data_IF_629285449554
#
_entry.id   IF_629285449554
#
_cell.length_a   1.000
_cell.length_b   1.000
_cell.length_c   1.000
_cell.angle_alpha   90.00
_cell.angle_beta   90.00
_cell.angle_gamma   90.00
#
_symmetry.space_group_name_H-M   'P 1'
#
loop_
_entity.id
_entity.type
_entity.pdbx_description
1 polymer ?
#
# COMPACT_ATOMS: atom_id res chain seq x y z
N UNK A 1 3.52 24.73 -3.38
CA UNK A 1 3.87 23.45 -3.46
C UNK A 1 3.82 22.25 -2.71
N UNK A 2 2.53 21.69 -1.82
CA UNK A 2 2.05 21.30 -0.89
C UNK A 2 2.58 19.57 -1.03
N UNK A 3 3.44 19.36 -0.42
CA UNK A 3 3.95 18.07 -0.63
C UNK A 3 3.45 17.44 0.77
N UNK A 4 2.79 16.11 1.14
CA UNK A 4 2.40 15.16 1.99
C UNK A 4 3.17 13.88 1.51
N UNK A 5 3.94 14.36 2.71
CA UNK A 5 5.79 12.81 3.26
C UNK A 5 4.78 12.30 3.96
N UNK A 6 3.47 12.27 4.55
CA UNK A 6 3.09 10.85 4.81
C UNK A 6 2.14 10.03 4.39
N UNK A 7 2.11 9.26 3.61
CA UNK A 7 0.99 9.31 3.07
C UNK A 7 1.38 7.45 2.67
N UNK A 8 0.55 6.41 2.84
CA UNK A 8 0.45 4.82 2.64
C UNK A 8 0.09 4.51 1.34
N UNK A 9 -0.09 3.37 1.05
CA UNK A 9 -0.40 2.46 -0.35
C UNK A 9 -0.44 1.56 -0.25
N UNK A 10 -1.41 0.25 -0.80
CA UNK A 10 -1.32 -1.08 -0.77
C UNK A 10 -1.19 -1.41 -2.51
N UNK A 11 -0.39 -1.57 -2.67
CA UNK A 11 0.16 -2.26 -4.05
C UNK A 11 -0.53 -3.62 -4.11
N UNK A 12 -1.20 -3.55 -5.77
CA UNK A 12 -2.21 -4.74 -6.19
C UNK A 12 -1.04 -6.32 -6.25
N UNK A 13 0.31 -6.18 -6.02
CA UNK A 13 0.99 -7.32 -6.38
C UNK A 13 1.44 -8.05 -4.74
N UNK A 14 1.26 -6.40 -4.03
CA UNK A 14 1.03 -7.18 -2.50
C UNK A 14 0.32 -7.63 -1.98
N UNK A 15 -1.06 -7.14 -1.81
CA UNK A 15 -2.31 -7.54 -1.54
C UNK A 15 -2.68 -8.62 -1.97
N UNK A 16 -2.45 -9.47 -3.48
CA UNK A 16 -3.00 -10.64 -3.99
C UNK A 16 -1.75 -11.98 -3.04
N UNK A 17 -0.36 -10.84 -2.93
CA UNK A 17 0.77 -12.33 -1.88
C UNK A 17 -0.57 -12.60 -0.75
N UNK A 18 -0.26 -11.15 0.06
CA UNK A 18 -0.94 -11.37 1.44
C UNK A 18 -2.63 -12.44 1.69
N UNK A 19 -3.05 -12.49 0.21
CA UNK A 19 -4.62 -13.02 0.12
C UNK A 19 -4.35 -14.21 0.38
N UNK A 20 -2.86 -15.30 -0.19
CA UNK A 20 -2.32 -16.44 -0.16
C UNK A 20 -2.50 -16.74 1.36
N UNK A 21 -2.41 -16.51 2.28
CA UNK A 21 -3.13 -16.67 3.58
C UNK A 21 -1.70 -17.00 4.81
N UNK A 22 -0.93 -17.36 4.07
CA UNK A 22 0.34 -18.43 4.91
C UNK A 22 1.17 -17.08 5.47
N UNK A 23 1.18 -16.03 6.22
CA UNK A 23 2.37 -15.60 6.93
C UNK A 23 2.05 -15.07 7.92
N UNK A 24 2.52 -13.65 8.81
CA UNK A 24 2.22 -13.06 9.80
C UNK A 24 1.32 -12.01 9.20
N UNK A 25 1.15 -11.68 8.28
CA UNK A 25 -0.17 -10.68 7.60
C UNK A 25 -0.77 -11.59 6.76
N UNK A 26 -1.89 -10.97 6.49
CA UNK A 26 -2.98 -11.78 5.46
C UNK A 26 -4.68 -11.17 5.04
N UNK A 27 -4.91 -11.10 4.09
CA UNK A 27 -6.01 -10.53 3.69
C UNK A 27 -7.34 -11.28 3.70
N UNK A 28 -8.58 -10.41 4.45
CA UNK A 28 -9.99 -11.08 4.99
C UNK A 28 -10.68 -10.17 4.15
N UNK A 29 -11.99 -10.77 4.09
CA UNK A 29 -13.18 -9.85 3.61
C UNK A 29 -14.26 -9.84 4.49
N UNK A 30 -14.45 -8.56 5.38
CA UNK A 30 -15.48 -8.89 6.34
C UNK A 30 -16.96 -8.86 5.84
N UNK A 31 -18.04 -8.71 6.80
CA UNK A 31 -19.33 -9.46 6.19
C UNK A 31 -20.42 -8.20 5.73
N UNK A 32 -19.03 -6.53 5.34
CA UNK A 32 -19.23 -5.60 4.70
C UNK A 32 -18.65 -5.58 3.49
N UNK A 33 -18.37 -6.83 2.74
CA UNK A 33 -17.15 -7.33 1.57
C UNK A 33 -16.15 -6.15 1.76
N UNK A 34 -15.87 -5.49 3.08
CA UNK A 34 -14.60 -4.68 3.30
C UNK A 34 -13.02 -5.75 3.02
N UNK A 35 -12.27 -5.16 1.96
CA UNK A 35 -10.72 -5.94 2.14
C UNK A 35 -10.20 -4.99 3.86
N UNK A 36 -10.02 -6.63 4.49
CA UNK A 36 -9.05 -6.36 5.73
C UNK A 36 -7.55 -6.96 5.57
N UNK A 37 -6.70 -6.08 6.21
CA UNK A 37 -4.80 -6.15 6.41
C UNK A 37 -4.89 -6.74 7.54
N UNK A 38 -4.70 -7.87 7.99
CA UNK A 38 -4.89 -8.60 9.25
C UNK A 38 -3.38 -8.66 9.51
N UNK A 39 -3.04 -8.71 10.89
CA UNK A 39 -1.82 -9.03 11.30
C UNK A 39 -1.76 -9.03 13.14
N UNK A 40 -0.89 -9.90 13.69
CA UNK A 40 -0.62 -10.17 15.19
C UNK A 40 -0.99 -8.96 15.85
N UNK A 41 -2.51 -8.91 16.81
CA UNK A 41 -3.01 -7.62 17.56
C UNK A 41 -3.47 -6.61 16.97
N UNK A 42 -3.94 -6.52 15.74
CA UNK A 42 -4.42 -5.43 15.06
C UNK A 42 -5.33 -5.64 13.20
N UNK A 43 -5.30 -4.62 12.90
CA UNK A 43 -5.79 -4.82 11.37
C UNK A 43 -6.03 -3.58 10.83
N UNK A 44 -5.74 -2.96 9.12
CA UNK A 44 -6.75 -2.22 8.78
C UNK A 44 -7.52 -2.62 7.52
N UNK A 45 -8.07 -1.54 7.86
CA UNK A 45 -9.68 -1.21 6.84
C UNK A 45 -9.38 -0.80 5.52
N UNK A 46 -9.04 -1.42 4.73
CA UNK A 46 -8.69 -0.96 2.94
C UNK A 46 -9.59 -0.03 2.26
N UNK A 47 -9.12 1.41 2.40
CA UNK A 47 -10.16 2.18 1.24
C UNK A 47 -10.23 2.33 0.20
N UNK A 48 -10.55 2.86 -0.64
CA UNK A 48 -10.21 3.59 -2.18
C UNK A 48 -8.71 3.93 -2.30
N UNK A 49 -8.21 5.37 -1.44
CA UNK A 49 -7.33 5.44 -2.10
C UNK A 49 -5.87 4.90 -1.52
N UNK A 50 -5.99 4.09 -0.97
CA UNK A 50 -5.36 3.13 -0.11
C UNK A 50 -4.41 2.49 -1.07
N UNK A 51 -5.77 1.86 -2.66
CA UNK A 51 -5.73 0.53 -3.89
C UNK A 51 -5.96 1.31 -4.76
N UNK A 52 -6.69 2.67 -4.87
CA UNK A 52 -6.93 3.07 -6.11
C UNK A 52 -6.45 4.51 -6.56
N UNK A 53 -5.07 4.59 -7.64
CA UNK A 53 -4.83 6.08 -7.95
C UNK A 53 -5.68 7.37 -8.22
N UNK A 54 -6.61 6.67 -8.76
CA UNK A 54 -7.70 7.88 -9.47
C UNK A 54 -8.15 8.27 -8.19
N UNK A 55 -8.90 7.78 -6.95
CA UNK A 55 -9.57 8.06 -5.89
C UNK A 55 -8.55 8.41 -4.98
N UNK A 56 -7.26 8.36 -4.98
CA UNK A 56 -6.39 9.33 -4.36
C UNK A 56 -6.06 10.52 -4.81
N UNK A 57 -6.46 10.90 -6.33
CA UNK A 57 -5.31 12.03 -6.60
C UNK A 57 -6.91 12.94 -6.80
N UNK A 58 -8.34 12.53 -6.77
CA UNK A 58 -9.53 13.27 -6.20
C UNK A 58 -9.59 13.60 -4.78
N UNK A 59 -8.84 13.03 -3.79
CA UNK A 59 -8.44 13.01 -2.56
C UNK A 59 -7.40 14.73 -2.42
N UNK A 60 -6.53 14.19 -3.06
CA UNK A 60 -5.45 15.10 -3.21
C UNK A 60 -5.93 16.36 -3.65
N UNK A 61 -6.73 16.36 -5.02
CA UNK A 61 -7.20 17.66 -5.52
C UNK A 61 -7.99 18.34 -4.74
N UNK A 62 -9.11 17.89 -3.89
CA UNK A 62 -9.82 17.99 -3.20
C UNK A 62 -9.22 18.73 -1.38
N UNK A 63 -7.87 18.46 -1.19
CA UNK A 63 -6.98 18.74 -0.29
C UNK A 63 -6.29 20.03 -0.30
N UNK A 64 -5.77 20.23 -1.50
CA UNK A 64 -5.03 21.36 -1.98
C UNK A 64 -3.56 20.36 -1.95
N UNK A 65 -3.60 19.00 -2.20
CA UNK A 65 -2.07 18.27 -2.17
C UNK A 65 -1.40 18.31 -3.54
N UNK A 66 -0.41 18.49 -3.68
CA UNK A 66 0.33 19.15 -5.14
C UNK A 66 0.94 17.76 -5.23
N UNK A 67 1.29 17.10 -4.13
CA UNK A 67 2.06 15.69 -4.74
C UNK A 67 2.07 14.98 -3.08
N UNK A 68 2.44 13.58 -3.76
CA UNK A 68 2.72 12.59 -2.07
C UNK A 68 4.06 11.83 -2.39
N UNK A 69 4.35 11.56 -1.70
CA UNK A 69 5.37 10.61 -1.53
C UNK A 69 4.78 9.45 -0.74
N UNK A 70 4.69 8.37 -2.00
CA UNK A 70 3.84 7.14 -1.48
C UNK A 70 5.14 6.18 -0.63
N UNK A 71 4.62 5.31 0.12
CA UNK A 71 5.21 4.26 0.92
C UNK A 71 4.33 2.76 1.23
N UNK A 72 4.67 2.02 1.03
CA UNK A 72 4.27 0.99 1.61
C UNK A 72 3.65 0.77 3.26
N UNK A 73 2.13 0.44 3.56
CA UNK A 73 1.39 0.97 4.07
C UNK A 73 1.88 -0.77 5.58
N UNK A 74 1.73 -0.41 7.00
CA UNK A 74 1.48 -1.24 7.99
C UNK A 74 0.66 -2.57 7.22
N UNK A 75 0.81 -3.79 7.41
CA UNK A 75 2.40 -4.13 8.51
C UNK A 75 3.84 -4.17 7.79
N UNK A 76 3.95 -3.58 7.14
CA UNK A 76 4.85 -3.72 5.79
C UNK A 76 5.65 -5.33 5.60
N UNK A 77 6.90 -5.69 5.59
CA UNK A 77 7.42 -6.93 5.24
C UNK A 77 8.31 -7.69 6.78
N UNK A 78 8.88 -6.58 7.09
CA UNK A 78 9.87 -6.77 8.63
C UNK A 78 9.65 -7.86 9.46
N UNK A 79 8.41 -8.26 9.53
CA UNK A 79 7.77 -9.55 10.29
C UNK A 79 7.65 -10.89 9.85
N UNK A 80 7.98 -10.67 8.63
CA UNK A 80 7.70 -11.83 7.64
C UNK A 80 8.47 -12.78 7.97
N UNK A 81 8.61 -13.90 7.56
CA UNK A 81 9.62 -15.15 7.06
C UNK A 81 10.23 -14.44 5.94
N UNK A 82 11.81 -14.60 6.23
CA UNK A 82 12.39 -14.11 5.09
C UNK A 82 12.68 -14.01 3.69
N UNK A 83 12.43 -15.12 3.32
CA UNK A 83 11.77 -15.34 1.68
C UNK A 83 10.52 -14.58 1.44
N UNK A 84 9.67 -15.04 2.44
CA UNK A 84 8.41 -13.76 2.14
C UNK A 84 8.43 -12.56 1.99
N UNK A 85 9.32 -11.90 3.28
CA UNK A 85 9.35 -10.62 3.19
C UNK A 85 9.80 -10.10 2.12
N UNK A 86 11.23 -10.78 1.61
CA UNK A 86 11.96 -10.43 0.09
C UNK A 86 10.95 -10.49 -0.78
N UNK A 87 10.13 -11.55 -0.71
CA UNK A 87 8.84 -11.63 -2.08
C UNK A 87 7.89 -10.34 -2.14
N UNK A 88 7.59 -9.81 -0.61
CA UNK A 88 6.71 -9.24 -0.74
C UNK A 88 7.63 -7.71 -0.95
N UNK A 89 8.48 -7.35 -0.17
CA UNK A 89 9.34 -6.52 -0.44
C UNK A 89 9.53 -5.71 -2.32
N UNK A 90 9.81 -7.12 -2.85
CA UNK A 90 9.73 -6.73 -4.16
C UNK A 90 8.31 -6.50 -5.13
N UNK A 91 7.23 -7.16 -4.97
CA UNK A 91 5.97 -7.18 -5.29
C UNK A 91 5.30 -5.75 -4.77
N UNK A 92 5.68 -5.44 -3.64
CA UNK A 92 5.08 -3.66 -3.17
C UNK A 92 6.11 -2.98 -4.02
N UNK A 93 7.31 -3.06 -4.10
CA UNK A 93 8.13 -2.06 -4.61
C UNK A 93 8.11 -1.66 -6.48
N UNK A 94 7.78 -2.99 -7.13
CA UNK A 94 6.95 -3.02 -8.32
C UNK A 94 5.72 -1.99 -8.31
N UNK A 95 4.97 -2.50 -7.65
CA UNK A 95 3.39 -1.78 -7.66
C UNK A 95 3.79 -0.31 -6.95
N UNK A 96 4.45 0.37 -6.16
CA UNK A 96 4.79 1.66 -5.56
C UNK A 96 5.39 2.47 -6.93
N UNK A 97 6.44 1.52 -7.52
CA UNK A 97 6.95 2.15 -8.63
C UNK A 97 5.82 2.03 -10.05
N UNK A 98 5.38 1.31 -10.16
CA UNK A 98 3.98 1.31 -11.18
C UNK A 98 3.08 2.70 -10.51
N UNK A 99 2.52 2.36 -9.41
CA UNK A 99 1.62 3.51 -8.88
C UNK A 99 2.30 5.17 -9.58
N UNK A 100 3.64 5.35 -9.32
CA UNK A 100 4.47 6.35 -9.73
C UNK A 100 4.82 6.87 -11.31
N UNK A 101 4.51 5.58 -11.98
CA UNK A 101 4.62 6.39 -13.20
C UNK A 101 3.69 7.59 -14.03
N UNK A 102 2.14 7.16 -13.70
CA UNK A 102 1.30 8.05 -14.07
C UNK A 102 0.23 8.61 -12.92
N UNK A 103 0.17 10.13 -12.54
CA UNK A 103 0.83 11.23 -13.05
C UNK A 103 2.64 11.30 -12.27
N UNK A 104 3.61 11.19 -13.36
CA UNK A 104 5.12 11.67 -12.61
C UNK A 104 5.41 12.33 -11.83
N UNK A 105 4.74 13.75 -11.64
CA UNK A 105 4.92 14.61 -11.37
C UNK A 105 3.94 14.85 -10.09
N UNK A 106 2.65 14.04 -9.74
CA UNK A 106 2.18 14.16 -8.25
C UNK A 106 2.80 12.85 -7.46
N UNK A 107 3.43 12.07 -7.88
CA UNK A 107 3.88 10.79 -6.87
C UNK A 107 5.46 10.60 -6.92
N UNK A 108 5.81 10.29 -5.90
CA UNK A 108 7.63 9.44 -5.35
C UNK A 108 7.13 8.36 -4.69
N UNK A 109 7.53 7.32 -4.92
CA UNK A 109 8.19 5.89 -3.92
C UNK A 109 9.14 6.20 -2.94
N UNK A 110 8.77 5.80 -1.66
CA UNK A 110 9.75 4.69 -0.79
C UNK A 110 10.17 3.75 -0.50
N UNK A 111 11.22 2.64 -1.09
CA UNK A 111 10.70 1.21 -1.07
C UNK A 111 10.59 1.09 -0.12
N UNK A 112 9.91 -0.25 0.46
CA UNK A 112 10.23 -0.92 1.73
C UNK A 112 11.21 -2.05 1.48
N UNK A 113 11.92 -2.47 2.52
CA UNK A 113 13.15 -2.82 2.65
C UNK A 113 12.83 -4.19 3.59
N UNK A 114 13.24 -5.85 3.58
CA UNK A 114 12.88 -6.87 3.97
C UNK A 114 14.00 -6.96 5.41
#
# INVERSE_FOLDING_TARGET
MNIDFHNHFYPKGYMDELSRGEGYARVETDDQSRLLVHYEGDYNIVVGPHVVIEDRLKAMDRCGVDMQVLTLTTPSVEREAPERGIRLARVANDGVREGCEEPPDRFVGLPALP
#
